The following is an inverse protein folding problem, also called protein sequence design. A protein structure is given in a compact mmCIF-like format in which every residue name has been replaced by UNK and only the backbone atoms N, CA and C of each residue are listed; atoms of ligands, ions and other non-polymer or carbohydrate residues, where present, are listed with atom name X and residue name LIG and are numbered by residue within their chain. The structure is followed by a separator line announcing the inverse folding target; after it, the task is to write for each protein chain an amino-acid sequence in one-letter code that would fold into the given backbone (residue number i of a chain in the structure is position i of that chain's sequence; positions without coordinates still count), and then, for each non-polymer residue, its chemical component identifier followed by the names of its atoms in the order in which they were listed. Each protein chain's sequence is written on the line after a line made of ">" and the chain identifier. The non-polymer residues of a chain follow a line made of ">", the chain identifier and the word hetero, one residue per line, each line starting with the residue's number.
data_IF_134062218108
#
_entry.id   IF_134062218108
#
_cell.length_a   1.000
_cell.length_b   1.000
_cell.length_c   1.000
_cell.angle_alpha   90.00
_cell.angle_beta   90.00
_cell.angle_gamma   90.00
#
_symmetry.space_group_name_H-M   'P 1'
#
loop_
_entity.id
_entity.type
_entity.pdbx_description
1 polymer ?
#
# COMPACT_ATOMS: atom_id res chain seq x y z
N UNK A 1 6.81 16.32 -0.96
CA UNK A 1 7.71 15.22 -1.73
C UNK A 1 9.06 15.95 -1.30
N UNK A 2 9.50 17.47 -0.65
CA UNK A 2 10.43 17.79 -0.73
C UNK A 2 11.10 17.19 0.69
N UNK A 3 10.07 17.24 1.67
CA UNK A 3 10.40 16.75 2.88
C UNK A 3 10.37 15.53 2.91
N UNK A 4 9.59 14.46 2.17
CA UNK A 4 9.64 12.97 2.39
C UNK A 4 11.40 12.43 2.07
N UNK A 5 11.35 12.86 0.84
CA UNK A 5 12.96 12.48 0.19
C UNK A 5 14.00 12.10 0.72
N UNK A 6 14.25 13.31 1.81
CA UNK A 6 15.31 13.13 2.71
C UNK A 6 15.23 11.84 3.86
N UNK A 7 14.12 11.79 3.82
CA UNK A 7 13.66 10.64 5.33
C UNK A 7 13.23 9.36 4.59
N UNK A 8 12.57 9.10 3.32
CA UNK A 8 13.33 7.45 2.27
C UNK A 8 14.84 7.51 2.20
N UNK A 9 15.58 8.43 1.69
CA UNK A 9 17.36 8.17 1.82
C UNK A 9 18.05 7.76 3.15
N UNK A 10 17.23 8.08 4.08
CA UNK A 10 18.00 8.18 5.76
C UNK A 10 17.47 6.60 5.43
N UNK A 11 16.37 6.11 5.46
CA UNK A 11 15.99 4.82 5.64
C UNK A 11 16.71 4.12 4.75
N UNK A 12 16.62 4.03 3.43
CA UNK A 12 17.21 2.99 2.72
C UNK A 12 18.47 3.08 2.73
N UNK A 13 19.58 3.93 3.46
CA UNK A 13 20.77 3.97 3.67
C UNK A 13 21.21 3.61 5.03
N UNK A 14 19.94 3.83 6.09
CA UNK A 14 20.32 2.74 7.12
C UNK A 14 19.73 1.51 7.75
N UNK A 15 18.91 1.48 6.98
CA UNK A 15 17.64 0.57 7.51
C UNK A 15 16.99 0.55 8.14
N UNK A 16 15.96 -0.42 8.53
CA UNK A 16 14.44 0.36 9.78
C UNK A 16 13.20 0.08 8.56
N UNK A 17 12.21 0.99 9.60
CA UNK A 17 10.96 1.25 8.97
C UNK A 17 10.15 2.49 8.48
N UNK A 18 10.08 2.83 7.64
CA UNK A 18 9.73 4.17 7.17
C UNK A 18 7.93 4.08 7.12
N UNK A 19 7.22 5.19 8.03
CA UNK A 19 6.17 5.13 8.33
C UNK A 19 5.62 6.29 7.59
N UNK A 20 4.32 6.20 6.35
CA UNK A 20 4.06 7.04 5.65
C UNK A 20 2.35 7.40 5.87
N UNK A 21 1.73 8.52 6.38
CA UNK A 21 0.51 8.32 6.36
C UNK A 21 -0.30 9.09 4.77
N UNK A 22 -0.97 8.81 4.04
CA UNK A 22 -1.62 9.05 3.10
C UNK A 22 -0.46 9.15 1.27
N UNK A 23 0.32 8.51 1.30
CA UNK A 23 1.41 8.38 0.17
C UNK A 23 1.31 8.86 -1.07
N UNK A 24 -0.12 8.53 -1.41
CA UNK A 24 -1.12 9.63 -2.74
C UNK A 24 -1.24 10.50 -2.80
N UNK A 25 -0.98 11.73 -1.35
CA UNK A 25 -1.73 12.85 -1.29
C UNK A 25 -0.71 14.03 -2.02
N UNK A 26 0.54 13.60 -1.63
CA UNK A 26 1.40 14.77 -1.98
C UNK A 26 2.36 14.25 -3.18
N UNK A 27 2.11 12.88 -4.13
CA UNK A 27 2.73 12.22 -4.73
C UNK A 27 2.47 12.71 -6.10
N UNK A 28 2.97 12.50 -7.01
CA UNK A 28 2.40 12.15 -8.39
C UNK A 28 2.23 10.49 -8.33
N UNK A 29 1.28 9.87 -9.28
CA UNK A 29 0.54 8.40 -9.16
C UNK A 29 1.62 7.79 -9.91
N UNK A 30 2.75 8.85 -10.87
CA UNK A 30 3.84 7.91 -11.51
C UNK A 30 5.13 7.74 -10.82
N UNK A 31 5.48 8.58 -9.37
CA UNK A 31 6.59 8.23 -8.37
C UNK A 31 6.21 7.43 -7.55
N UNK A 32 5.16 6.72 -7.34
CA UNK A 32 4.90 5.65 -6.28
C UNK A 32 5.27 4.63 -6.83
N UNK A 33 5.21 3.95 -8.04
CA UNK A 33 5.75 2.66 -8.42
C UNK A 33 7.24 2.56 -8.14
N UNK A 34 8.10 3.89 -8.52
CA UNK A 34 9.15 3.71 -8.61
C UNK A 34 9.63 4.27 -7.30
N UNK A 35 8.86 4.89 -5.81
CA UNK A 35 9.70 4.50 -4.64
C UNK A 35 9.53 3.31 -3.77
N UNK A 36 8.16 2.63 -4.31
CA UNK A 36 7.87 0.94 -4.22
C UNK A 36 9.40 0.24 -4.70
N UNK A 37 9.55 0.48 -6.20
CA UNK A 37 10.52 0.08 -6.44
C UNK A 37 12.06 -0.16 -5.51
N UNK A 38 12.30 1.22 -5.62
CA UNK A 38 13.53 1.23 -4.71
C UNK A 38 13.32 0.54 -3.21
N UNK A 39 12.43 0.19 -2.66
CA UNK A 39 12.07 -0.70 -1.38
C UNK A 39 12.74 -1.84 -1.74
N UNK A 40 12.26 -2.80 -2.87
CA UNK A 40 12.49 -3.99 -3.67
C UNK A 40 13.64 -4.66 -4.22
N UNK A 41 14.18 -3.20 -5.00
CA UNK A 41 15.81 -3.55 -4.83
C UNK A 41 16.57 -3.64 -4.35
N UNK A 42 17.64 -4.60 -4.00
CA UNK A 42 18.82 -4.98 -3.33
C UNK A 42 19.60 -4.13 -3.24
N UNK A 43 20.17 -3.54 -4.75
CA UNK A 43 21.16 -2.33 -4.66
C UNK A 43 21.08 -0.84 -4.35
N UNK A 44 19.86 -0.53 -4.56
CA UNK A 44 19.29 0.58 -3.56
C UNK A 44 18.86 0.33 -1.85
N UNK A 45 18.13 -0.52 -1.67
CA UNK A 45 17.85 -1.08 -0.31
C UNK A 45 19.20 -2.03 0.00
N UNK A 46 20.16 -1.86 0.15
CA UNK A 46 21.04 -3.22 0.75
C UNK A 46 20.78 -3.21 2.41
N UNK A 47 19.96 -2.41 2.79
CA UNK A 47 20.00 -2.23 4.58
C UNK A 47 18.55 -3.00 5.06
N UNK A 48 17.99 -3.67 3.80
CA UNK A 48 16.38 -4.08 3.88
C UNK A 48 15.41 -3.30 4.68
N UNK A 49 15.30 -2.01 4.09
CA UNK A 49 14.37 -1.34 4.71
C UNK A 49 13.08 -1.55 4.20
N UNK A 50 12.01 -1.43 5.44
CA UNK A 50 10.64 -1.40 5.01
C UNK A 50 10.20 -0.27 4.86
N UNK A 51 9.06 -0.19 4.16
CA UNK A 51 8.30 0.87 3.65
C UNK A 51 6.20 0.82 3.96
N UNK A 52 5.96 1.42 5.38
CA UNK A 52 4.38 0.47 5.55
C UNK A 52 3.53 2.45 5.29
N UNK A 53 2.71 2.22 4.52
CA UNK A 53 2.01 3.80 4.37
C UNK A 53 0.19 3.39 4.44
N UNK A 54 -0.46 3.96 4.25
CA UNK A 54 -1.40 4.36 3.83
C UNK A 54 -1.63 4.88 2.89
N UNK A 55 -2.81 4.38 1.75
CA UNK A 55 -3.31 5.23 0.74
C UNK A 55 -4.51 5.49 0.53
N UNK A 56 -5.22 5.90 -0.25
CA UNK A 56 -6.44 5.97 -0.90
C UNK A 56 -6.52 5.44 -2.86
N UNK A 57 -5.55 5.75 -3.15
CA UNK A 57 -5.78 5.28 -4.50
C UNK A 57 -5.57 3.42 -4.79
N UNK A 58 -6.16 2.93 -5.47
CA UNK A 58 -6.68 1.95 -5.80
C UNK A 58 -6.07 1.34 -6.49
N UNK A 59 -5.48 2.42 -7.61
CA UNK A 59 -4.15 1.32 -8.21
C UNK A 59 -2.91 1.11 -7.59
N UNK A 60 -2.73 1.25 -6.74
CA UNK A 60 -1.44 0.96 -5.93
C UNK A 60 -1.40 -0.69 -5.84
N UNK A 61 -2.65 -1.24 -5.57
CA UNK A 61 -2.73 -2.55 -5.53
C UNK A 61 -2.41 -3.52 -6.55
N UNK A 62 -1.90 -3.11 -7.48
CA UNK A 62 -1.85 -3.85 -8.86
C UNK A 62 -0.13 -3.76 -8.95
N UNK A 63 0.65 -3.02 -7.87
CA UNK A 63 1.76 -2.43 -7.33
C UNK A 63 2.17 -3.60 -6.62
N UNK A 64 1.45 -3.73 -5.98
CA UNK A 64 1.77 -4.79 -4.43
C UNK A 64 1.31 -6.54 -4.35
N UNK A 65 2.05 -7.48 -3.71
CA UNK A 65 1.42 -8.58 -3.46
C UNK A 65 0.54 -8.50 -1.90
N UNK A 66 -0.39 -9.55 -2.18
CA UNK A 66 -1.66 -9.97 -1.49
C UNK A 66 -1.18 -9.98 0.07
N UNK A 67 -0.38 -10.38 0.04
CA UNK A 67 0.15 -10.22 1.11
C UNK A 67 0.81 -9.37 1.92
N UNK A 68 1.14 -7.64 0.91
CA UNK A 68 1.72 -6.57 1.72
C UNK A 68 0.40 -5.83 2.08
N UNK A 69 -0.73 -6.12 1.20
CA UNK A 69 -1.98 -4.99 1.59
C UNK A 69 -2.54 -5.21 2.68
N UNK A 70 -3.06 -4.73 3.16
CA UNK A 70 -4.10 -4.71 4.24
C UNK A 70 -5.55 -4.01 3.76
N UNK A 71 -6.92 -4.14 4.45
CA UNK A 71 -8.02 -3.04 3.82
C UNK A 71 -8.13 -2.86 5.38
N UNK A 72 -9.05 -1.68 5.39
CA UNK A 72 -9.75 -1.15 6.47
C UNK A 72 -11.09 -0.95 6.12
N UNK A 73 -12.24 -1.26 6.95
CA UNK A 73 -13.55 -0.87 7.02
C UNK A 73 -14.22 -0.10 8.28
N UNK A 74 -15.11 0.35 7.60
CA UNK A 74 -15.83 1.27 9.15
C UNK A 74 -17.09 0.77 9.12
N UNK A 75 -17.76 -0.21 9.39
CA UNK A 75 -19.27 -0.73 9.06
C UNK A 75 -20.16 0.04 9.85
N UNK A 76 -21.21 0.60 9.78
CA UNK A 76 -22.02 1.47 10.44
C UNK A 76 -22.31 0.64 11.85
N UNK A 77 -22.18 2.05 12.80
CA UNK A 77 -22.32 1.36 14.10
C UNK A 77 -21.12 0.39 14.85
N UNK A 78 -19.94 0.14 13.92
CA UNK A 78 -19.11 -0.73 14.58
C UNK A 78 -17.76 0.05 14.48
N UNK A 79 -16.87 -0.97 15.46
CA UNK A 79 -15.63 -0.48 15.40
C UNK A 79 -15.17 -0.58 13.95
N UNK A 80 -14.00 0.31 13.65
CA UNK A 80 -12.95 -0.19 12.46
C UNK A 80 -12.34 -1.69 12.31
N UNK A 81 -12.28 -1.92 11.24
CA UNK A 81 -11.83 -3.61 11.09
C UNK A 81 -10.76 -3.43 10.45
N UNK A 82 -9.64 -4.19 10.32
CA UNK A 82 -8.39 -4.15 9.65
C UNK A 82 -8.27 -5.80 9.42
N UNK A 83 -8.34 -6.35 7.47
CA UNK A 83 -8.11 -7.41 7.52
C UNK A 83 -7.05 -7.26 6.50
N UNK A 84 -6.11 -8.61 6.04
CA UNK A 84 -4.72 -8.72 5.11
C UNK A 84 -5.84 -9.27 3.83
N UNK A 85 -5.47 -9.07 2.57
CA UNK A 85 -5.65 -9.39 1.10
C UNK A 85 -5.72 -10.63 0.80
N UNK A 86 -4.78 -11.30 1.94
CA UNK A 86 -3.91 -12.69 2.09
C UNK A 86 -5.10 -13.91 3.11
N UNK A 87 -5.75 -13.30 3.77
CA UNK A 87 -6.79 -13.67 4.45
C UNK A 87 -8.19 -13.89 3.89
N UNK A 88 -8.32 -13.04 2.38
CA UNK A 88 -9.58 -13.53 1.94
C UNK A 88 -9.51 -14.50 0.81
N UNK A 89 -10.78 -15.82 1.34
CA UNK A 89 -10.71 -16.97 0.99
C UNK A 89 -11.22 -16.80 -0.47
N UNK A 90 -10.15 -17.84 -1.80
CA UNK A 90 -10.53 -17.61 -3.41
C UNK A 90 -9.55 -16.60 -3.60
N UNK A 91 -8.90 -15.78 -3.17
CA UNK A 91 -8.03 -14.93 -3.49
C UNK A 91 -6.50 -15.63 -4.75
N UNK A 92 -7.23 -16.12 -6.00
CA UNK A 92 -6.06 -16.55 -6.76
C UNK A 92 -4.75 -15.58 -6.95
N UNK A 93 -3.90 -15.46 -7.64
CA UNK A 93 -3.01 -14.47 -8.08
C UNK A 93 -3.64 -14.54 -9.61
N UNK A 94 -4.52 -13.53 -9.60
CA UNK A 94 -5.52 -13.35 -10.64
C UNK A 94 -4.62 -11.43 -11.30
N UNK A 95 -4.70 -11.17 -12.61
CA UNK A 95 -4.15 -10.05 -13.21
C UNK A 95 -4.52 -8.88 -12.55
N UNK A 96 -5.02 -8.55 -11.82
CA UNK A 96 -5.29 -6.89 -11.63
C UNK A 96 -6.24 -6.94 -9.78
N UNK A 97 -5.86 -6.64 -8.81
CA UNK A 97 -6.10 -6.85 -7.06
C UNK A 97 -7.28 -5.47 -7.57
N UNK A 98 -6.76 -4.42 -8.19
CA UNK A 98 -7.49 -3.37 -8.46
C UNK A 98 -8.91 -3.35 -8.63
N UNK A 99 -8.76 -4.34 -9.71
CA UNK A 99 -10.40 -4.73 -10.20
C UNK A 99 -11.40 -5.56 -9.29
N UNK A 100 -10.82 -6.00 -8.92
CA UNK A 100 -11.77 -6.79 -7.43
C UNK A 100 -12.12 -6.39 -6.91
N UNK A 101 -10.83 -5.44 -5.96
CA UNK A 101 -11.29 -4.25 -4.72
C UNK A 101 -12.69 -3.16 -5.47
N UNK A 102 -12.32 -2.90 -6.85
CA UNK A 102 -13.47 -1.96 -7.22
C UNK A 102 -14.65 -2.78 -7.30
N UNK A 103 -14.58 -4.09 -7.98
CA UNK A 103 -15.57 -4.76 -7.86
C UNK A 103 -16.44 -5.21 -6.16
N UNK A 104 -16.39 -4.79 -5.48
CA UNK A 104 -16.40 -5.41 -4.06
C UNK A 104 -16.34 -6.54 -3.47
N UNK A 105 -15.22 -7.66 -4.17
CA UNK A 105 -15.12 -8.89 -4.21
C UNK A 105 -14.72 -8.57 -2.31
N UNK A 106 -13.46 -7.58 -2.38
CA UNK A 106 -12.54 -7.35 -1.35
C UNK A 106 -13.04 -6.73 -0.33
N UNK A 107 -14.62 -6.48 0.09
CA UNK A 107 -14.65 -5.65 0.95
C UNK A 107 -13.88 -4.29 0.71
N UNK A 108 -14.48 -3.42 1.97
CA UNK A 108 -13.68 -2.08 2.07
C UNK A 108 -13.78 -1.09 1.15
N UNK A 109 -15.29 -1.06 0.28
CA UNK A 109 -15.63 -0.05 -0.98
C UNK A 109 -16.61 0.70 -0.09
N UNK A 110 -16.32 2.01 0.10
CA UNK A 110 -17.22 2.92 0.47
C UNK A 110 -18.74 2.42 0.08
N UNK A 111 -19.40 2.67 1.08
CA UNK A 111 -20.86 3.00 1.04
C UNK A 111 -21.69 3.97 0.66
N UNK A 112 -21.47 4.59 -0.67
CA UNK A 112 -22.82 6.12 -0.91
C UNK A 112 -23.69 5.18 -1.08
N UNK A 113 -24.35 5.96 -0.46
CA UNK A 113 -25.88 6.34 -0.09
C UNK A 113 -26.88 6.99 -1.39
#
# INVERSE_FOLDING_TARGET
>A
FIDLFPMILSTLGNGGILLLDELDTDLHPLLIPELLYWFYDPVRNPHKAQLLFSAHNASLLDELEKEQVFFTEKPMGKATQIYGAKDIGGLRREPSLTKKYLSGELGAIPQIG
#
